data_IF_785666024981
#
_entry.id   IF_785666024981
#
_cell.length_a   1.000
_cell.length_b   1.000
_cell.length_c   1.000
_cell.angle_alpha   90.00
_cell.angle_beta   90.00
_cell.angle_gamma   90.00
#
_symmetry.space_group_name_H-M   'P 1'
#
loop_
_entity.id
_entity.type
_entity.pdbx_description
1 polymer ?
#
# COMPACT_ATOMS: atom_id res chain seq x y z
N UNK A 1 18.23 29.02 -4.69
CA UNK A 1 19.42 27.88 -4.64
C UNK A 1 18.33 26.42 -3.88
N UNK A 2 18.45 25.38 -4.47
CA UNK A 2 17.27 24.74 -5.05
C UNK A 2 17.99 23.72 -3.63
N UNK A 3 17.28 22.87 -2.31
CA UNK A 3 17.44 22.09 -1.80
C UNK A 3 17.73 20.55 -2.88
N UNK A 4 18.72 19.57 -2.83
CA UNK A 4 18.99 18.72 -3.52
C UNK A 4 17.53 17.44 -3.66
N UNK A 5 17.20 16.87 -4.58
CA UNK A 5 16.59 16.09 -4.97
C UNK A 5 17.17 14.63 -4.78
N UNK A 6 17.61 14.71 -4.25
CA UNK A 6 19.01 13.45 -3.79
C UNK A 6 19.24 13.06 -2.48
N UNK A 7 18.31 13.21 -1.49
CA UNK A 7 18.57 13.12 -0.02
C UNK A 7 17.20 12.25 -0.12
N UNK A 8 17.03 11.32 -0.37
CA UNK A 8 16.57 9.60 0.69
C UNK A 8 14.90 9.57 -0.16
N UNK A 9 14.51 8.43 -0.33
CA UNK A 9 14.91 6.97 -1.30
C UNK A 9 15.40 6.07 -0.21
N UNK A 10 15.22 6.80 1.01
CA UNK A 10 15.72 5.82 1.96
C UNK A 10 14.30 5.83 2.57
N UNK A 11 13.36 4.46 2.79
CA UNK A 11 12.57 3.92 3.63
C UNK A 11 11.69 4.90 4.24
N UNK A 12 10.44 5.11 3.55
CA UNK A 12 9.47 5.86 3.70
C UNK A 12 8.85 4.88 4.33
N UNK A 13 9.26 4.61 5.64
CA UNK A 13 7.90 3.49 6.42
C UNK A 13 6.67 4.86 6.31
N UNK A 14 5.65 4.22 5.63
CA UNK A 14 4.35 4.84 4.85
C UNK A 14 3.81 4.29 6.60
N UNK A 15 2.27 4.53 6.42
CA UNK A 15 1.57 4.48 8.13
C UNK A 15 0.79 2.95 7.25
N UNK A 16 0.97 2.07 7.74
CA UNK A 16 0.12 0.70 7.20
C UNK A 16 -1.31 1.02 7.59
N UNK A 17 -1.98 2.28 8.23
CA UNK A 17 -3.48 2.41 8.81
C UNK A 17 -3.60 3.74 7.83
N UNK A 18 -2.57 4.20 7.63
CA UNK A 18 -2.86 5.23 6.62
C UNK A 18 -2.37 5.09 5.41
N UNK A 19 -3.25 4.24 4.06
CA UNK A 19 -3.79 4.04 2.94
C UNK A 19 -3.18 5.70 2.21
N UNK A 20 -2.77 5.85 1.06
CA UNK A 20 -2.91 6.32 -0.17
C UNK A 20 -4.36 6.02 -0.85
N UNK A 21 -5.29 7.00 -0.58
CA UNK A 21 -6.31 7.02 -1.64
C UNK A 21 -5.84 6.85 -3.36
N UNK A 22 -6.35 5.51 -3.73
CA UNK A 22 -6.00 5.55 -4.99
C UNK A 22 -6.53 6.38 -6.22
N UNK A 23 -5.74 6.89 -7.46
CA UNK A 23 -6.74 8.05 -8.15
C UNK A 23 -7.61 7.44 -8.83
N UNK A 24 -8.12 7.14 -9.39
CA UNK A 24 -9.17 5.97 -9.71
C UNK A 24 -10.27 6.09 -8.90
N UNK A 25 -10.12 6.22 -7.34
CA UNK A 25 -11.60 6.00 -6.74
C UNK A 25 -11.45 7.13 -6.41
N UNK A 26 -11.16 8.68 -6.48
CA UNK A 26 -11.12 10.08 -6.51
C UNK A 26 -11.57 10.56 -8.30
N UNK A 27 -12.49 11.16 -8.11
CA UNK A 27 -13.05 11.24 -9.64
C UNK A 27 -12.67 12.29 -10.86
N UNK A 28 -11.68 13.39 -10.24
CA UNK A 28 -10.93 14.03 -11.13
C UNK A 28 -9.66 14.15 -10.11
N UNK A 29 -7.88 15.13 -11.13
CA UNK A 29 -7.20 15.52 -10.92
C UNK A 29 -7.10 16.42 -9.61
N UNK A 30 -8.24 17.19 -9.95
CA UNK A 30 -8.00 18.02 -8.76
C UNK A 30 -8.62 17.56 -7.08
N UNK A 31 -9.39 16.28 -7.09
CA UNK A 31 -9.50 15.83 -6.00
C UNK A 31 -8.42 14.50 -5.84
N UNK A 32 -7.46 13.97 -6.58
CA UNK A 32 -6.43 13.19 -6.11
C UNK A 32 -5.26 14.22 -5.08
N UNK A 33 -5.08 15.30 -6.13
CA UNK A 33 -4.11 16.23 -5.01
C UNK A 33 -4.92 17.03 -4.06
N UNK A 34 -6.08 17.05 -3.84
CA UNK A 34 -6.60 17.37 -2.34
C UNK A 34 -6.76 16.06 -1.39
N UNK A 35 -6.96 15.09 -2.13
CA UNK A 35 -6.90 14.05 -1.16
C UNK A 35 -5.23 13.97 -0.09
N UNK A 36 -4.23 13.79 -1.31
CA UNK A 36 -2.65 13.70 -0.87
C UNK A 36 -2.60 14.63 -0.38
N UNK A 37 -2.70 16.00 -0.26
CA UNK A 37 -2.64 16.86 0.36
C UNK A 37 -2.71 16.95 1.78
N UNK A 38 -4.52 16.37 2.07
CA UNK A 38 -5.40 16.21 3.19
C UNK A 38 -4.45 14.86 3.98
N UNK A 39 -3.78 14.19 3.66
CA UNK A 39 -3.09 13.06 3.73
C UNK A 39 -1.64 13.03 4.25
N UNK A 40 -1.11 14.32 3.66
CA UNK A 40 0.28 14.85 4.55
C UNK A 40 0.13 15.90 5.61
N UNK A 41 -1.70 16.09 5.27
CA UNK A 41 -1.46 17.91 6.54
C UNK A 41 -2.27 16.65 8.13
N UNK A 42 -3.01 15.16 7.59
CA UNK A 42 -3.14 14.28 8.55
C UNK A 42 -1.28 13.52 9.03
N UNK A 43 -0.59 13.61 8.33
CA UNK A 43 0.66 12.85 8.62
C UNK A 43 1.22 13.49 9.36
N UNK A 44 1.52 14.70 9.11
CA UNK A 44 2.05 15.99 9.92
C UNK A 44 2.02 16.09 10.99
N UNK A 45 0.53 16.15 11.31
CA UNK A 45 0.14 16.14 12.98
C UNK A 45 0.84 14.80 13.61
N UNK A 46 1.55 14.53 15.05
CA UNK A 46 2.36 13.87 15.86
C UNK A 46 3.63 13.23 15.28
N UNK A 47 3.83 13.72 14.08
CA UNK A 47 4.98 13.34 13.20
C UNK A 47 4.30 11.84 13.36
N UNK A 48 3.43 11.31 12.54
CA UNK A 48 2.74 10.03 12.50
C UNK A 48 3.65 8.69 11.69
N UNK A 49 4.10 9.54 10.58
CA UNK A 49 4.98 8.56 9.67
C UNK A 49 6.04 8.09 10.13
N UNK A 50 6.65 8.73 11.23
CA UNK A 50 8.13 8.30 11.61
C UNK A 50 8.22 8.13 13.24
N UNK A 51 6.91 8.10 13.56
CA UNK A 51 6.52 7.75 15.28
C UNK A 51 7.03 6.11 15.49
N UNK A 52 7.28 5.86 16.77
CA UNK A 52 7.49 4.92 17.07
C UNK A 52 5.85 3.93 17.54
N UNK A 53 5.46 4.40 17.08
CA UNK A 53 3.86 3.95 16.98
C UNK A 53 3.61 3.40 15.65
N UNK A 54 3.96 4.21 14.42
CA UNK A 54 3.79 3.40 13.53
C UNK A 54 4.93 2.39 13.17
N UNK A 55 6.01 2.24 13.61
CA UNK A 55 7.03 1.47 13.67
C UNK A 55 6.60 0.17 14.14
N UNK A 56 6.12 0.40 15.62
CA UNK A 56 5.74 -0.92 15.91
C UNK A 56 4.52 -1.53 15.37
N UNK A 57 3.32 -0.67 14.23
CA UNK A 57 2.78 -1.24 13.29
C UNK A 57 3.33 -2.00 12.42
N UNK A 58 4.46 -1.68 11.93
CA UNK A 58 4.93 -2.66 10.80
C UNK A 58 5.67 -3.88 11.27
N UNK A 59 6.19 -3.57 12.84
CA UNK A 59 6.94 -4.97 13.18
C UNK A 59 5.50 -5.83 13.47
N UNK A 60 4.90 -5.33 14.28
CA UNK A 60 3.34 -6.32 13.98
C UNK A 60 3.15 -7.40 12.97
N UNK A 61 2.65 -6.31 12.15
CA UNK A 61 2.12 -6.11 10.90
C UNK A 61 4.27 -7.62 10.36
N UNK A 62 5.11 -7.61 10.16
CA UNK A 62 5.70 -8.67 9.81
C UNK A 62 5.77 -9.46 10.91
N UNK A 63 5.67 -9.81 12.00
CA UNK A 63 5.50 -10.45 13.17
C UNK A 63 4.25 -11.86 12.71
N UNK A 64 2.80 -10.89 12.15
CA UNK A 64 1.55 -11.58 11.77
C UNK A 64 2.16 -12.20 10.61
N UNK A 65 3.13 -11.52 9.41
CA UNK A 65 3.15 -12.40 8.12
C UNK A 65 4.48 -13.52 8.02
N UNK A 66 4.82 -13.76 9.12
CA UNK A 66 5.99 -14.57 9.24
C UNK A 66 5.63 -16.27 9.42
N UNK A 67 4.03 -16.50 9.46
CA UNK A 67 3.86 -17.77 9.44
C UNK A 67 2.56 -17.56 8.21
N UNK A 68 2.81 -16.46 7.16
CA UNK A 68 2.46 -16.37 5.42
C UNK A 68 3.30 -16.89 4.73
N UNK A 69 4.70 -16.83 5.06
CA UNK A 69 6.06 -16.79 4.19
C UNK A 69 6.01 -18.30 3.62
N UNK A 70 5.64 -19.19 4.70
CA UNK A 70 5.87 -20.65 4.40
C UNK A 70 4.77 -20.75 3.39
N UNK A 71 3.47 -20.07 3.33
CA UNK A 71 2.40 -20.64 2.58
C UNK A 71 2.52 -20.17 1.28
N UNK A 72 3.29 -19.34 1.19
CA UNK A 72 3.60 -18.46 -0.49
C UNK A 72 4.89 -18.76 -0.63
N UNK A 73 5.72 -19.39 -0.07
CA UNK A 73 6.69 -20.54 -0.28
C UNK A 73 6.67 -21.54 -1.05
N UNK A 74 7.29 -22.19 -2.06
CA UNK A 74 7.66 -23.23 -3.22
C UNK A 74 8.65 -23.82 -2.89
N UNK A 75 9.08 -25.30 -2.22
CA UNK A 75 10.52 -25.43 -1.88
C UNK A 75 10.89 -25.81 -2.90
N UNK A 76 10.61 -26.09 -4.47
CA UNK A 76 10.82 -27.04 -5.53
C UNK A 76 10.40 -25.96 -6.79
N UNK A 77 11.03 -24.81 -7.14
CA UNK A 77 10.77 -24.33 -8.35
C UNK A 77 11.45 -23.98 -9.79
N UNK A 78 10.72 -24.15 -11.00
CA UNK A 78 11.97 -23.44 -11.69
C UNK A 78 11.61 -21.83 -11.57
N UNK A 79 12.75 -20.99 -11.97
CA UNK A 79 12.48 -19.59 -11.72
C UNK A 79 12.55 -19.00 -13.45
N UNK A 80 11.28 -18.20 -13.90
CA UNK A 80 11.55 -17.25 -14.79
C UNK A 80 12.09 -16.06 -14.62
N UNK A 81 12.41 -15.48 -16.11
CA UNK A 81 12.75 -14.01 -16.57
C UNK A 81 11.31 -13.48 -16.08
N UNK A 82 11.47 -12.52 -15.35
CA UNK A 82 10.22 -11.35 -15.23
C UNK A 82 10.99 -9.91 -15.74
N UNK A 83 10.28 -8.89 -16.21
CA UNK A 83 10.81 -7.96 -16.51
C UNK A 83 10.53 -6.92 -15.06
N UNK A 84 10.98 -5.80 -15.08
CA UNK A 84 10.61 -5.26 -13.33
C UNK A 84 9.07 -4.61 -13.24
N UNK A 85 8.93 -3.67 -14.41
CA UNK A 85 7.95 -3.05 -15.10
C UNK A 85 7.01 -3.49 -16.07
N UNK A 86 5.86 -4.27 -16.25
CA UNK A 86 5.13 -4.37 -17.23
C UNK A 86 4.22 -2.75 -16.83
N UNK A 87 4.64 -1.80 -17.11
CA UNK A 87 3.69 -0.87 -17.61
C UNK A 87 3.13 -0.68 -18.39
N UNK A 88 2.11 0.15 -19.36
CA UNK A 88 1.68 0.30 -20.85
C UNK A 88 2.70 1.07 -21.55
N UNK A 89 3.94 2.14 -20.74
CA UNK A 89 5.02 2.82 -21.12
C UNK A 89 5.66 1.29 -22.07
N UNK A 90 6.00 0.65 -21.42
CA UNK A 90 7.08 -0.66 -21.47
C UNK A 90 6.58 -1.60 -22.58
N UNK A 91 5.40 -1.51 -22.88
CA UNK A 91 4.52 -2.32 -24.29
C UNK A 91 4.04 -2.07 -25.46
N UNK A 92 4.71 -1.99 -26.86
CA UNK A 92 4.60 -1.41 -27.49
C UNK A 92 3.12 -2.42 -28.67
N UNK A 93 2.36 -2.10 -28.98
CA UNK A 93 1.21 -2.53 -29.82
C UNK A 93 1.31 -2.27 -31.15
N UNK A 94 0.84 -3.12 -32.12
CA UNK A 94 0.36 -2.75 -33.81
C UNK A 94 -1.23 -1.92 -33.53
N UNK A 95 -1.43 -1.81 -34.81
CA UNK A 95 -2.66 -1.43 -35.02
C UNK A 95 -4.15 -2.34 -34.66
N UNK A 96 -3.25 -3.47 -34.60
CA UNK A 96 -4.34 -4.75 -34.78
C UNK A 96 -4.14 -5.07 -32.85
N UNK A 97 -3.71 -4.68 -32.60
CA UNK A 97 -3.84 -5.00 -30.55
C UNK A 97 -2.47 -6.19 -30.87
N UNK A 98 -1.83 -6.64 -31.34
CA UNK A 98 -0.55 -7.17 -31.16
C UNK A 98 0.48 -6.76 -30.43
N UNK A 99 1.22 -7.68 -29.77
CA UNK A 99 2.31 -7.28 -28.80
C UNK A 99 3.27 -6.83 -29.60
N UNK A 100 4.24 -6.07 -30.05
CA UNK A 100 5.21 -6.15 -30.84
C UNK A 100 6.76 -5.76 -30.80
N UNK A 101 6.87 -5.46 -29.17
CA UNK A 101 7.70 -5.10 -28.73
C UNK A 101 7.58 -4.82 -26.86
N UNK A 102 8.32 -5.73 -25.88
CA UNK A 102 8.56 -5.46 -24.39
C UNK A 102 9.89 -4.90 -24.29
N UNK A 103 10.19 -3.84 -23.62
CA UNK A 103 10.95 -2.52 -23.10
C UNK A 103 11.78 -2.82 -22.31
N UNK A 104 12.96 -2.05 -21.20
CA UNK A 104 13.25 -1.64 -20.30
C UNK A 104 13.64 -2.87 -19.30
N UNK A 105 14.41 -3.93 -19.99
CA UNK A 105 14.61 -5.11 -19.61
C UNK A 105 16.11 -5.01 -18.21
N UNK A 106 16.27 -3.47 -18.48
CA UNK A 106 17.41 -3.00 -17.56
C UNK A 106 17.70 -3.88 -15.84
N UNK A 107 16.71 -3.84 -15.15
CA UNK A 107 16.92 -4.48 -13.94
C UNK A 107 15.49 -6.16 -13.89
N UNK A 108 15.66 -6.83 -15.29
CA UNK A 108 14.97 -8.17 -15.15
C UNK A 108 15.56 -8.91 -13.91
N UNK A 109 14.79 -10.11 -13.54
CA UNK A 109 15.41 -11.10 -12.63
C UNK A 109 13.99 -12.22 -12.58
N UNK A 110 14.98 -13.16 -11.63
CA UNK A 110 14.21 -14.15 -11.94
C UNK A 110 12.95 -14.06 -10.63
N UNK A 111 11.99 -15.26 -10.93
CA UNK A 111 10.75 -15.25 -10.04
C UNK A 111 10.57 -16.77 -10.21
N UNK A 112 9.71 -16.58 -9.14
CA UNK A 112 9.24 -18.03 -8.94
C UNK A 112 7.96 -18.12 -10.19
N UNK A 113 7.32 -19.29 -9.85
CA UNK A 113 5.79 -18.85 -10.78
C UNK A 113 4.67 -18.26 -11.06
N UNK A 114 4.52 -17.96 -9.25
CA UNK A 114 3.10 -17.33 -8.88
C UNK A 114 3.61 -16.08 -9.26
N UNK A 115 4.39 -15.36 -8.47
CA UNK A 115 5.21 -14.17 -9.03
C UNK A 115 5.39 -14.08 -10.64
N UNK A 116 4.89 -14.81 -11.50
CA UNK A 116 4.92 -14.42 -12.88
C UNK A 116 3.87 -14.50 -13.60
N UNK A 117 2.88 -15.16 -12.75
CA UNK A 117 1.74 -15.33 -13.32
C UNK A 117 0.98 -14.24 -12.24
N UNK A 118 1.09 -13.19 -12.03
CA UNK A 118 0.80 -11.99 -11.26
C UNK A 118 0.12 -11.26 -12.64
N UNK A 119 -1.78 -10.86 -12.79
CA UNK A 119 -1.72 -9.75 -13.75
C UNK A 119 -1.15 -8.61 -13.19
N UNK A 120 -0.59 -8.10 -14.51
CA UNK A 120 -0.35 -7.23 -15.11
C UNK A 120 -1.42 -6.07 -14.71
N UNK A 121 -1.53 -5.09 -13.82
CA UNK A 121 -1.99 -3.84 -13.49
C UNK A 121 -1.51 -2.40 -14.47
N UNK A 122 -2.88 -1.82 -15.19
CA UNK A 122 -2.40 -0.64 -16.20
C UNK A 122 -3.56 0.36 -15.67
N UNK A 123 -2.65 2.07 -15.92
CA UNK A 123 -1.17 1.97 -16.48
C UNK A 123 -0.14 1.34 -16.13
N UNK A 124 -0.36 1.56 -14.81
CA UNK A 124 0.96 1.11 -14.02
C UNK A 124 0.93 -0.44 -13.35
N UNK A 125 1.78 -0.53 -13.15
CA UNK A 125 1.91 -1.91 -12.09
C UNK A 125 1.70 -1.95 -10.43
N UNK A 126 1.39 -0.93 -9.98
CA UNK A 126 0.84 -0.13 -8.28
C UNK A 126 -0.61 -0.20 -8.83
N UNK A 127 -1.21 0.00 -10.06
CA UNK A 127 -2.88 0.09 -9.83
C UNK A 127 -3.61 -1.07 -9.80
N UNK A 128 -4.81 -1.08 -9.38
CA UNK A 128 -5.70 -2.20 -8.78
C UNK A 128 -5.83 -3.08 -10.61
N UNK A 129 -6.03 -4.09 -9.87
CA UNK A 129 -6.36 -5.31 -11.15
C UNK A 129 -7.59 -5.30 -11.40
N UNK A 130 -8.16 -4.92 -12.59
CA UNK A 130 -9.60 -5.41 -12.35
C UNK A 130 -10.10 -6.76 -13.00
N UNK A 131 -11.26 -7.20 -12.64
CA UNK A 131 -11.46 -8.67 -12.05
C UNK A 131 -11.65 -9.40 -13.43
N UNK A 132 -12.30 -8.28 -14.62
CA UNK A 132 -12.54 -8.81 -15.86
C UNK A 132 -11.32 -9.18 -16.59
N UNK A 133 -10.55 -8.15 -16.47
CA UNK A 133 -8.93 -8.04 -16.80
C UNK A 133 -8.30 -9.14 -15.99
N UNK A 134 -8.26 -9.71 -14.66
CA UNK A 134 -7.65 -10.84 -14.35
C UNK A 134 -7.90 -12.11 -14.91
N UNK A 135 -9.30 -12.10 -15.32
CA UNK A 135 -10.12 -13.79 -15.62
C UNK A 135 -9.14 -13.49 -16.85
N UNK A 136 -9.33 -12.86 -17.76
CA UNK A 136 -8.82 -12.57 -19.11
C UNK A 136 -7.49 -13.07 -19.17
N UNK A 137 -6.65 -12.41 -18.39
CA UNK A 137 -5.39 -12.82 -18.88
C UNK A 137 -5.26 -14.23 -18.17
N UNK A 138 -5.97 -14.64 -17.25
CA UNK A 138 -5.73 -15.94 -16.84
C UNK A 138 -6.02 -16.42 -17.71
N UNK A 139 -6.88 -16.56 -18.76
CA UNK A 139 -7.64 -17.54 -19.35
C UNK A 139 -6.39 -17.24 -20.83
N UNK A 140 -6.00 -16.29 -21.28
CA UNK A 140 -4.86 -15.98 -21.98
C UNK A 140 -3.40 -17.16 -21.99
N UNK A 141 -3.48 -16.65 -20.55
CA UNK A 141 -2.05 -17.25 -20.45
C UNK A 141 -2.24 -18.82 -20.28
N UNK A 142 -3.04 -19.53 -20.09
CA UNK A 142 -3.76 -20.91 -20.19
C UNK A 142 -3.75 -21.29 -21.63
N UNK A 143 -4.24 -20.87 -22.28
CA UNK A 143 -4.36 -20.79 -24.19
C UNK A 143 -2.98 -20.74 -24.49
N UNK A 144 -2.51 -19.96 -24.65
CA UNK A 144 -0.77 -19.85 -24.91
C UNK A 144 0.12 -20.46 -24.10
N UNK A 145 0.10 -21.48 -23.77
CA UNK A 145 0.94 -21.62 -22.76
C UNK A 145 0.88 -23.47 -22.51
N UNK A 146 0.59 -24.20 -23.78
CA UNK A 146 0.72 -25.64 -23.67
C UNK A 146 1.71 -26.12 -23.00
N UNK A 147 2.53 -25.83 -22.74
CA UNK A 147 3.66 -26.93 -22.33
C UNK A 147 3.24 -26.67 -20.40
N UNK A 148 2.54 -25.93 -20.31
CA UNK A 148 2.65 -25.22 -18.68
C UNK A 148 1.04 -25.44 -18.41
N UNK A 149 0.47 -26.10 -18.86
CA UNK A 149 -1.45 -26.45 -18.52
C UNK A 149 -2.10 -26.83 -17.77
N UNK A 150 -1.08 -28.10 -17.57
CA UNK A 150 -1.54 -28.98 -16.24
C UNK A 150 -1.34 -28.05 -15.05
N UNK A 151 -0.24 -27.38 -14.94
CA UNK A 151 -0.20 -26.46 -13.86
C UNK A 151 -0.84 -25.07 -13.67
N UNK A 152 -0.75 -24.46 -14.83
CA UNK A 152 -1.91 -23.69 -14.69
C UNK A 152 -3.71 -23.84 -15.23
N UNK A 153 -4.17 -24.99 -15.05
CA UNK A 153 -5.06 -25.48 -14.67
C UNK A 153 -5.42 -25.65 -13.54
N UNK A 154 -4.36 -25.90 -12.70
CA UNK A 154 -5.01 -25.73 -11.08
C UNK A 154 -4.74 -24.55 -10.63
N UNK A 155 -6.04 -24.20 -10.06
CA UNK A 155 -6.54 -23.49 -9.14
C UNK A 155 -5.74 -22.51 -8.18
N UNK A 156 -5.05 -23.89 -7.57
CA UNK A 156 -3.69 -23.64 -6.66
C UNK A 156 -2.74 -22.47 -7.07
N UNK A 157 -2.72 -22.44 -8.14
CA UNK A 157 -1.05 -21.99 -9.01
C UNK A 157 -2.10 -20.61 -8.96
N UNK A 158 -3.07 -20.13 -9.12
CA UNK A 158 -3.08 -18.69 -9.32
C UNK A 158 -3.61 -18.15 -7.84
N UNK A 159 -4.41 -18.71 -7.04
CA UNK A 159 -4.25 -18.54 -5.37
C UNK A 159 -3.00 -18.22 -5.14
N UNK A 160 -1.67 -18.42 -5.17
CA UNK A 160 -0.49 -18.52 -4.63
C UNK A 160 -0.33 -17.47 -6.02
N UNK A 161 -0.27 -16.88 -6.74
CA UNK A 161 -0.07 -15.88 -7.48
C UNK A 161 -0.71 -14.38 -7.05
N UNK A 162 -2.06 -14.83 -6.28
CA UNK A 162 -2.77 -13.88 -6.14
C UNK A 162 -1.98 -13.42 -4.40
N UNK A 163 -1.53 -14.19 -3.85
CA UNK A 163 -1.35 -13.97 -2.60
C UNK A 163 0.16 -13.89 -2.37
N UNK A 164 1.02 -13.98 -3.73
CA UNK A 164 2.14 -13.53 -4.28
C UNK A 164 2.40 -11.75 -4.16
N UNK A 165 1.57 -11.12 -5.15
CA UNK A 165 0.93 -10.20 -5.14
C UNK A 165 0.97 -9.27 -3.83
N UNK A 166 -0.24 -9.50 -2.82
CA UNK A 166 -0.37 -9.14 -1.94
C UNK A 166 0.85 -8.90 -1.39
N UNK A 167 1.63 -10.20 -1.35
CA UNK A 167 2.77 -9.84 -0.18
C UNK A 167 3.99 -9.25 -0.82
N UNK A 168 4.12 -9.30 -2.68
CA UNK A 168 5.33 -7.94 -2.77
C UNK A 168 4.40 -6.34 -2.67
N UNK A 169 3.53 -6.68 -3.12
CA UNK A 169 2.63 -5.03 -2.71
C UNK A 169 3.19 -4.51 -0.72
N UNK A 170 2.92 -5.08 -0.36
CA UNK A 170 3.54 -4.97 1.41
C UNK A 170 4.99 -5.11 1.56
N UNK A 171 5.50 -5.81 1.01
CA UNK A 171 7.10 -5.86 1.33
C UNK A 171 7.59 -4.41 0.53
N UNK A 172 7.55 -4.08 -0.64
CA UNK A 172 8.07 -3.28 -1.07
C UNK A 172 7.40 -2.06 -0.74
N UNK A 173 5.94 -1.98 0.23
CA UNK A 173 5.78 -0.65 0.40
C UNK A 173 5.08 0.19 -0.33
N UNK A 174 4.79 -0.35 -1.69
CA UNK A 174 4.31 0.45 -2.41
C UNK A 174 3.27 0.23 -3.50
N UNK A 175 1.73 -0.09 -2.70
CA UNK A 175 0.81 -0.69 -3.05
C UNK A 175 -0.01 0.90 -2.27
N UNK A 176 -1.24 0.71 -2.68
CA UNK A 176 -2.47 1.63 -2.44
C UNK A 176 -3.10 0.64 -1.31
N UNK A 177 -3.65 1.22 0.21
CA UNK A 177 -4.22 0.47 0.65
C UNK A 177 -3.55 -0.86 1.64
N UNK A 178 -2.20 -0.61 1.90
CA UNK A 178 -1.47 -1.58 2.51
C UNK A 178 -2.13 -2.35 3.48
N UNK A 179 -3.20 -1.90 4.57
CA UNK A 179 -4.29 -2.30 5.73
C UNK A 179 -5.14 -3.11 4.92
N UNK A 180 -5.51 -3.22 3.94
CA UNK A 180 -6.39 -3.95 3.08
C UNK A 180 -5.73 -4.97 2.37
N UNK A 181 -4.89 -5.03 2.00
CA UNK A 181 -3.87 -6.15 1.31
C UNK A 181 -3.22 -7.10 2.22
N UNK A 182 -2.91 -6.12 3.48
CA UNK A 182 -2.79 -7.02 4.53
C UNK A 182 -3.71 -7.61 4.84
N UNK A 183 -5.02 -7.51 5.23
CA UNK A 183 -6.05 -8.24 5.60
C UNK A 183 -6.48 -9.37 4.82
N UNK A 184 -6.19 -8.99 3.28
CA UNK A 184 -6.66 -9.91 2.32
C UNK A 184 -5.81 -11.02 2.26
N UNK A 185 -3.99 -10.58 2.56
CA UNK A 185 -3.55 -11.77 2.53
C UNK A 185 -3.05 -12.64 3.88
N UNK A 186 -3.36 -11.68 4.77
CA UNK A 186 -3.52 -12.77 6.46
C UNK A 186 -4.92 -13.74 6.59
N UNK A 187 -6.63 -13.45 5.80
CA UNK A 187 -7.10 -14.43 5.83
C UNK A 187 -7.33 -15.18 4.66
N UNK A 188 -6.62 -15.02 3.39
CA UNK A 188 -6.11 -16.58 2.75
C UNK A 188 -5.12 -17.31 3.05
N UNK A 189 -5.09 -16.98 3.57
CA UNK A 189 -4.39 -18.08 4.84
C UNK A 189 -4.77 -18.76 6.23
N UNK A 190 -4.96 -17.59 6.79
CA UNK A 190 -5.85 -18.53 8.01
C UNK A 190 -7.61 -18.17 7.99
N UNK A 191 -7.73 -19.06 7.40
CA UNK A 191 -9.35 -19.32 7.01
C UNK A 191 -10.14 -19.33 8.20
N UNK A 192 -9.90 -20.11 9.48
CA UNK A 192 -10.06 -19.81 10.97
C UNK A 192 -10.74 -18.43 11.18
N UNK A 193 -10.14 -17.31 10.47
CA UNK A 193 -10.14 -15.97 10.88
C UNK A 193 -11.27 -15.23 10.24
N UNK A 194 -11.96 -15.72 9.24
CA UNK A 194 -12.63 -15.25 8.52
C UNK A 194 -13.94 -14.50 9.28
N UNK A 195 -13.90 -13.30 9.11
CA UNK A 195 -14.75 -11.87 10.28
C UNK A 195 -13.88 -11.85 11.83
N UNK A 196 -12.58 -12.02 11.84
CA UNK A 196 -11.92 -11.89 12.70
C UNK A 196 -11.11 -10.06 12.83
N UNK A 197 -11.44 -9.32 13.65
CA UNK A 197 -11.02 -8.14 13.82
C UNK A 197 -9.69 -7.98 13.70
N UNK A 198 -8.99 -8.09 12.37
CA UNK A 198 -7.57 -7.88 11.96
C UNK A 198 -6.87 -7.10 12.86
N UNK A 199 -8.04 -5.83 12.69
CA UNK A 199 -7.35 -4.87 14.10
C UNK A 199 -6.84 -4.83 15.01
N UNK A 200 -7.46 -5.74 15.96
CA UNK A 200 -7.94 -6.69 17.44
C UNK A 200 -6.55 -7.07 17.53
N UNK A 201 -6.06 -7.55 16.31
CA UNK A 201 -4.65 -8.56 16.56
C UNK A 201 -3.59 -7.61 16.60
N UNK A 202 -3.88 -6.15 15.90
CA UNK A 202 -2.11 -4.99 16.29
C UNK A 202 -2.64 -4.62 17.48
N UNK A 203 -3.88 -4.81 18.36
CA UNK A 203 -4.33 -3.93 19.74
C UNK A 203 -3.98 -5.10 20.33
N UNK A 204 -4.08 -6.26 20.19
CA UNK A 204 -3.66 -7.41 21.00
C UNK A 204 -1.72 -7.16 21.22
N UNK A 205 -1.58 -7.31 20.20
CA UNK A 205 -0.14 -7.14 20.21
C UNK A 205 0.68 -5.78 20.75
N UNK A 206 0.30 -4.72 20.59
CA UNK A 206 0.88 -3.57 21.17
C UNK A 206 0.60 -3.38 23.17
N UNK A 207 -0.27 -4.54 22.97
CA UNK A 207 -0.38 -4.21 24.84
C UNK A 207 0.12 -5.43 25.59
N UNK A 208 0.99 -6.43 24.25
CA UNK A 208 1.54 -7.83 24.81
C UNK A 208 2.62 -7.26 25.10
N UNK A 209 3.34 -7.29 26.56
CA UNK A 209 4.69 -6.82 26.93
C UNK A 209 5.78 -7.24 26.35
N UNK A 210 5.94 -8.95 25.99
CA UNK A 210 6.98 -9.78 25.62
C UNK A 210 7.14 -9.19 24.23
N UNK A 211 6.14 -9.02 23.64
CA UNK A 211 5.83 -8.54 21.76
C UNK A 211 7.02 -7.14 21.86
N UNK A 212 6.15 -6.69 22.64
CA UNK A 212 6.43 -5.01 22.63
C UNK A 212 8.03 -4.68 23.52
N UNK A 213 8.39 -5.76 24.31
CA UNK A 213 9.91 -5.94 25.31
C UNK A 213 10.73 -6.17 23.83
N UNK A 214 10.41 -7.15 22.85
CA UNK A 214 11.41 -7.43 22.11
C UNK A 214 11.22 -6.56 20.60
N UNK A 215 10.39 -5.70 20.28
CA UNK A 215 10.03 -4.90 19.77
C UNK A 215 10.72 -3.54 19.58
N UNK A 216 11.13 -3.37 20.92
CA UNK A 216 11.92 -2.11 21.70
C UNK A 216 13.27 -2.04 21.15
N UNK A 217 14.13 -3.07 20.76
CA UNK A 217 15.31 -2.65 20.05
C UNK A 217 15.13 -2.34 18.70
N UNK A 218 14.00 -2.28 17.66
CA UNK A 218 13.83 -1.82 16.50
C UNK A 218 13.00 -0.50 16.59
N UNK A 219 12.69 0.20 17.76
CA UNK A 219 12.14 1.50 17.74
C UNK A 219 13.24 2.65 18.25
N UNK A 220 13.24 3.12 17.35
CA UNK A 220 14.35 4.54 17.31
C UNK A 220 13.06 5.42 18.35
N UNK A 221 13.99 6.53 19.16
CA UNK A 221 13.62 7.22 19.85
C UNK A 221 12.23 8.45 18.97
N UNK A 222 11.53 8.66 19.40
CA UNK A 222 10.79 9.77 19.18
C UNK A 222 11.29 11.06 19.31
N UNK A 223 10.87 11.83 18.47
CA UNK A 223 11.36 13.60 18.41
C UNK A 223 10.78 13.95 19.94
N UNK A 224 11.16 14.87 20.44
CA UNK A 224 10.88 15.48 21.62
C UNK A 224 9.53 16.11 21.21
N UNK A 225 8.75 16.21 21.94
CA UNK A 225 7.30 17.22 21.73
C UNK A 225 7.43 18.50 21.22
N UNK A 226 8.18 19.09 21.59
CA UNK A 226 8.86 20.70 21.40
C UNK A 226 9.54 20.38 19.55
N UNK A 227 9.98 19.47 19.45
CA UNK A 227 10.56 19.48 17.94
C UNK A 227 9.19 19.57 16.88
N UNK A 228 8.43 18.38 17.33
CA UNK A 228 7.13 18.07 16.74
C UNK A 228 6.36 18.71 16.68
N UNK A 229 6.55 19.82 17.71
CA UNK A 229 5.01 21.42 17.25
C UNK A 229 5.91 22.44 16.50
N UNK A 230 7.36 22.57 16.67
CA UNK A 230 7.47 22.98 15.89
C UNK A 230 7.59 22.99 14.41
N UNK A 231 7.62 21.62 14.18
CA UNK A 231 7.57 20.90 12.40
C UNK A 231 6.72 21.16 12.29
N UNK A 232 5.25 20.51 13.11
CA UNK A 232 4.44 20.95 12.96
C UNK A 232 3.40 22.67 12.49
N UNK A 233 3.87 23.30 13.21
CA UNK A 233 3.75 25.06 13.19
C UNK A 233 4.25 25.18 11.44
N UNK A 234 5.56 24.46 11.41
CA UNK A 234 6.47 25.06 10.43
C UNK A 234 5.78 24.56 9.43
N UNK A 235 5.21 23.86 9.27
CA UNK A 235 4.51 22.79 8.22
C UNK A 235 3.00 23.63 7.81
N UNK A 236 1.95 23.89 8.92
CA UNK A 236 0.52 24.66 8.88
C UNK A 236 1.03 25.99 8.55
N UNK A 237 1.93 27.12 8.68
CA UNK A 237 2.06 28.26 8.06
C UNK A 237 2.10 28.66 7.04
N UNK A 238 2.20 27.54 5.95
CA UNK A 238 1.85 27.76 4.52
C UNK A 238 0.83 26.54 3.85
N UNK A 239 -0.13 25.84 5.02
CA UNK A 239 -1.25 25.68 4.54
C UNK A 239 -2.68 25.84 4.20
N UNK A 240 -3.17 25.74 3.67
CA UNK A 240 -4.64 26.36 3.97
C UNK A 240 -5.77 26.31 4.98
N UNK A 241 -6.57 27.64 5.26
CA UNK A 241 -7.54 27.72 5.84
C UNK A 241 -8.21 26.42 6.46
N UNK A 242 -8.16 26.06 8.00
CA UNK A 242 -8.68 25.00 8.67
C UNK A 242 -8.33 23.60 7.91
N UNK A 243 -7.17 23.49 7.39
CA UNK A 243 -6.51 22.15 7.06
C UNK A 243 -5.89 21.54 8.66
N UNK A 244 -5.27 22.59 9.31
CA UNK A 244 -4.73 21.62 10.75
C UNK A 244 -6.07 21.33 11.83
N UNK A 245 -7.25 22.53 11.72
CA UNK A 245 -7.99 21.93 12.27
C UNK A 245 -8.70 20.45 11.85
N UNK A 246 -8.78 21.03 10.61
CA UNK A 246 -9.28 18.90 10.22
C UNK A 246 -8.42 17.92 10.19
N UNK A 247 -7.20 18.23 10.08
CA UNK A 247 -5.99 17.36 10.56
C UNK A 247 -6.02 16.91 11.51
N UNK A 248 -6.17 17.71 12.48
CA UNK A 248 -6.25 17.46 14.70
C UNK A 248 -7.60 16.48 14.59
N UNK A 249 -8.99 17.28 13.86
CA UNK A 249 -10.24 16.37 14.00
C UNK A 249 -9.69 15.11 13.74
N UNK A 250 -9.35 14.57 12.51
CA UNK A 250 -9.41 13.57 12.03
C UNK A 250 -8.33 12.53 12.89
N UNK A 251 -7.10 13.02 13.39
CA UNK A 251 -6.25 12.65 14.41
C UNK A 251 -6.71 12.29 15.33
N UNK A 252 -7.51 13.19 16.46
CA UNK A 252 -8.65 12.83 17.17
C UNK A 252 -9.36 11.55 17.15
N UNK A 253 -10.41 11.41 15.71
CA UNK A 253 -11.07 10.48 15.56
C UNK A 253 -9.96 9.21 15.69
N UNK A 254 -9.09 9.33 14.81
CA UNK A 254 -7.94 8.14 15.01
C UNK A 254 -7.89 7.65 16.46
N UNK A 255 -7.58 8.31 17.44
CA UNK A 255 -7.56 7.89 18.26
C UNK A 255 -8.12 7.51 19.30
N UNK A 256 -9.56 7.70 18.92
CA UNK A 256 -10.78 7.40 20.06
C UNK A 256 -11.61 6.10 19.24
N UNK A 257 -11.57 5.84 17.62
CA UNK A 257 -12.17 5.00 17.15
C UNK A 257 -11.80 3.72 17.27
N UNK A 258 -11.88 2.93 17.90
CA UNK A 258 -11.51 0.75 17.75
C UNK A 258 -11.71 0.99 16.65
N UNK A 259 -10.52 0.38 15.40
CA UNK A 259 -10.81 -0.21 13.94
C UNK A 259 -10.63 0.93 12.91
N UNK A 260 -10.21 2.33 13.52
CA UNK A 260 -10.29 2.86 12.27
C UNK A 260 -9.05 3.24 11.87
N UNK A 261 -9.04 3.48 10.28
CA UNK A 261 -8.57 3.20 8.75
C UNK A 261 -8.36 4.31 8.18
N UNK A 262 -7.40 4.90 7.54
CA UNK A 262 -7.56 5.73 7.13
C UNK A 262 -7.77 5.47 5.47
N UNK A 263 -8.65 5.00 5.07
CA UNK A 263 -9.21 4.60 4.00
C UNK A 263 -9.55 5.55 3.04
N UNK A 264 -10.01 5.18 1.76
CA UNK A 264 -10.55 5.58 0.59
C UNK A 264 -11.24 7.05 1.07
N UNK A 265 -12.48 6.04 1.90
CA UNK A 265 -13.61 6.60 2.46
C UNK A 265 -13.83 7.62 2.88
N UNK A 266 -12.33 7.63 4.08
CA UNK A 266 -11.97 8.89 4.87
C UNK A 266 -11.64 9.77 3.97
N UNK A 267 -10.39 9.56 3.37
CA UNK A 267 -9.99 10.63 2.31
C UNK A 267 -11.14 11.54 1.56
N UNK A 268 -11.92 10.39 0.78
CA UNK A 268 -13.46 11.09 0.20
C UNK A 268 -14.32 11.83 0.88
N UNK A 269 -14.44 11.46 2.36
CA UNK A 269 -15.93 12.17 3.20
C UNK A 269 -15.01 13.84 3.40
N UNK A 270 -13.44 13.60 3.65
CA UNK A 270 -12.51 14.74 4.31
C UNK A 270 -12.53 15.77 2.95
N UNK A 271 -12.26 15.59 1.49
CA UNK A 271 -12.37 16.60 0.47
C UNK A 271 -13.65 16.60 0.59
N UNK A 272 -14.50 15.87 0.69
CA UNK A 272 -16.07 17.02 0.48
C UNK A 272 -16.59 17.63 1.49
N UNK A 273 -15.80 17.55 2.99
CA UNK A 273 -15.57 18.66 4.28
C UNK A 273 -14.92 19.78 3.89
N UNK A 274 -13.75 20.02 3.40
CA UNK A 274 -13.23 20.79 3.15
C UNK A 274 -13.78 21.80 2.09
N UNK A 275 -14.32 21.11 0.33
CA UNK A 275 -15.18 21.66 -0.05
C UNK A 275 -16.29 22.41 0.38
N UNK A 276 -16.73 22.29 1.48
CA UNK A 276 -17.82 22.80 2.14
C UNK A 276 -17.62 24.08 3.02
N UNK A 277 -16.12 24.26 3.63
CA UNK A 277 -15.86 25.30 3.87
C UNK A 277 -15.87 26.51 3.79
N UNK A 278 -16.54 27.59 4.40
CA UNK A 278 -16.50 28.93 3.78
C UNK A 278 -15.24 29.67 3.07
N UNK A 279 -15.25 30.08 2.09
CA UNK A 279 -13.99 30.28 1.34
C UNK A 279 -13.86 31.59 2.32
N UNK A 280 -12.65 32.35 2.66
CA UNK A 280 -11.83 33.44 3.20
C UNK A 280 -12.79 34.90 2.75
N UNK A 281 -13.41 35.65 3.24
CA UNK A 281 -13.82 36.77 3.18
C UNK A 281 -12.49 37.39 2.50
N UNK A 282 -11.97 38.08 1.80
CA UNK A 282 -11.20 39.15 0.82
C UNK A 282 -11.12 39.89 1.74
N UNK A 283 -10.31 40.13 2.48
CA UNK A 283 -9.77 41.68 3.34
C UNK A 283 -9.17 42.66 2.55
#
# INVERSE_FOLDING_TARGET
>A
MAPNLAESQHAQIRDMILSKCPPAEIANVVGCRSAVQLWNDFATIDWKINSSKNRLDYIAAAHLMRNIIPSISTCQQKYYLKPPDLSMSNIFIDDDFNITCIIDWTSCFTVPLPTLLITPSFPHPRDDVDADMASIFKESVIGHSSQMKDVLEDPSSWDLAQKSRLFMQLADLDGYEDYHNFIELYTSVHTDLSGTDVRGLFDALRVNDTFTGQAKWGLTEDLPASEIQRKEKDYFTHSRPSAEDLARKLSDKAGKEAGFVADCNVWKSAVFELAKAPKPVAT
#
